data_IF_298490579321
#
_entry.id   IF_298490579321
#
_cell.length_a   1.000
_cell.length_b   1.000
_cell.length_c   1.000
_cell.angle_alpha   90.00
_cell.angle_beta   90.00
_cell.angle_gamma   90.00
#
_symmetry.space_group_name_H-M   'P 1'
#
loop_
_entity.id
_entity.type
_entity.pdbx_description
1 polymer ?
#
# COMPACT_ATOMS: atom_id res chain seq x y z
N UNK A 1 -22.67 -0.64 47.37
CA UNK A 1 -22.34 -1.99 46.81
C UNK A 1 -23.26 -2.58 45.65
N UNK A 2 -23.02 -2.85 44.12
CA UNK A 2 -21.76 -3.10 43.74
C UNK A 2 -21.69 -2.63 42.57
N UNK A 3 -20.72 -2.38 42.14
CA UNK A 3 -20.18 -2.20 40.58
C UNK A 3 -20.59 -3.09 39.39
N UNK A 4 -20.96 -2.83 38.26
CA UNK A 4 -21.22 -3.67 37.07
C UNK A 4 -20.16 -2.84 36.03
N UNK A 5 -19.14 -3.30 35.78
CA UNK A 5 -17.96 -2.83 35.48
C UNK A 5 -18.01 -4.19 33.63
N UNK A 6 -17.86 -3.40 32.70
CA UNK A 6 -17.20 -3.61 31.43
C UNK A 6 -17.50 -4.68 30.64
N UNK A 7 -17.90 -4.42 29.50
CA UNK A 7 -17.64 -5.71 28.14
C UNK A 7 -16.27 -6.44 27.99
N UNK A 8 -16.07 -7.46 27.96
CA UNK A 8 -15.20 -8.33 27.37
C UNK A 8 -15.27 -8.28 25.96
N UNK A 9 -13.71 -7.73 25.63
CA UNK A 9 -12.90 -7.60 24.12
C UNK A 9 -13.30 -8.93 23.73
N UNK A 10 -13.82 -9.32 22.76
CA UNK A 10 -13.14 -10.94 22.36
C UNK A 10 -12.37 -10.87 21.35
N UNK A 11 -11.42 -11.06 22.19
CA UNK A 11 -10.31 -11.98 21.92
C UNK A 11 -10.33 -12.92 21.28
N UNK A 12 -10.17 -13.62 19.73
CA UNK A 12 -10.20 -14.89 19.18
C UNK A 12 -8.78 -15.86 19.90
N UNK A 13 -9.31 -17.07 20.16
CA UNK A 13 -8.28 -17.92 20.67
C UNK A 13 -7.51 -18.48 19.70
N UNK A 14 -6.33 -18.45 19.52
CA UNK A 14 -5.05 -19.62 18.66
C UNK A 14 -5.45 -20.77 19.67
N UNK A 15 -5.64 -21.94 19.41
CA UNK A 15 -5.41 -22.88 19.69
C UNK A 15 -4.05 -23.50 19.20
N UNK A 16 -2.84 -22.92 19.92
CA UNK A 16 -1.26 -23.29 20.10
C UNK A 16 -1.87 -24.93 20.66
N UNK A 17 -2.14 -25.66 20.22
CA UNK A 17 -2.28 -27.39 20.60
C UNK A 17 -0.52 -28.00 20.56
N UNK A 18 -0.19 -27.86 21.96
CA UNK A 18 0.80 -28.77 21.81
C UNK A 18 1.25 -30.24 21.44
N UNK A 19 1.30 -30.53 20.39
CA UNK A 19 1.24 -32.17 19.58
C UNK A 19 2.94 -32.41 20.11
N UNK A 20 2.89 -33.42 21.57
CA UNK A 20 4.15 -33.74 21.78
C UNK A 20 4.11 -35.03 20.57
N UNK A 21 5.44 -34.61 19.90
CA UNK A 21 6.20 -36.02 19.61
C UNK A 21 7.09 -36.18 19.78
N UNK A 22 7.22 -37.12 20.81
CA UNK A 22 8.57 -37.96 21.66
C UNK A 22 9.16 -38.62 19.64
N UNK A 23 10.17 -38.25 19.45
CA UNK A 23 11.27 -38.60 19.36
C UNK A 23 12.74 -38.00 18.59
N UNK A 24 13.21 -38.64 20.03
CA UNK A 24 15.30 -38.27 19.45
C UNK A 24 15.38 -37.68 17.71
N UNK A 25 15.48 -36.54 17.76
CA UNK A 25 17.39 -36.23 17.29
C UNK A 25 18.02 -34.64 17.33
N UNK A 26 18.72 -34.24 18.18
CA UNK A 26 19.69 -33.75 17.82
C UNK A 26 19.16 -32.05 17.79
N UNK A 27 18.65 -31.03 18.86
CA UNK A 27 19.58 -29.68 18.57
C UNK A 27 19.48 -29.00 17.81
N UNK A 28 18.36 -28.53 16.61
CA UNK A 28 18.10 -27.00 15.93
C UNK A 28 16.29 -26.79 15.93
N UNK A 29 16.13 -26.60 17.24
CA UNK A 29 14.38 -26.28 17.30
C UNK A 29 14.56 -24.61 16.43
N UNK A 30 14.37 -25.03 15.75
CA UNK A 30 13.64 -23.40 14.69
C UNK A 30 12.46 -23.11 15.07
N UNK A 31 12.41 -22.90 15.55
CA UNK A 31 11.07 -22.38 16.08
C UNK A 31 10.18 -21.36 14.64
N UNK A 32 9.75 -21.87 13.70
CA UNK A 32 9.64 -20.70 12.63
C UNK A 32 7.68 -20.82 13.58
N UNK A 33 8.36 -19.59 14.05
CA UNK A 33 6.51 -18.77 14.12
C UNK A 33 6.71 -18.73 12.53
N UNK A 34 5.56 -19.08 11.99
CA UNK A 34 5.00 -18.57 10.77
C UNK A 34 4.55 -16.86 11.39
N UNK A 35 5.07 -15.75 11.26
CA UNK A 35 4.71 -14.50 11.58
C UNK A 35 3.78 -14.37 9.93
N UNK A 36 2.60 -13.80 10.84
CA UNK A 36 1.65 -13.58 10.01
C UNK A 36 2.32 -12.61 8.79
N UNK A 37 2.00 -12.84 7.36
CA UNK A 37 2.02 -11.94 6.60
C UNK A 37 1.55 -10.54 7.32
N UNK A 38 2.15 -9.66 7.73
CA UNK A 38 1.27 -8.20 7.38
C UNK A 38 0.64 -8.29 5.94
N UNK A 39 -0.88 -8.42 6.25
CA UNK A 39 -1.24 -8.01 5.04
C UNK A 39 -1.11 -6.41 4.75
N UNK A 40 0.06 -5.98 3.65
CA UNK A 40 0.52 -4.86 3.79
C UNK A 40 -0.86 -4.48 2.95
N UNK A 41 -1.39 -3.73 3.50
CA UNK A 41 -2.77 -3.18 3.12
C UNK A 41 -1.93 -1.65 2.36
N UNK A 42 -2.04 -1.98 0.87
CA UNK A 42 -1.33 -1.24 -0.02
C UNK A 42 -1.31 0.01 -0.18
N UNK A 43 -1.04 0.79 0.86
CA UNK A 43 -1.55 2.08 1.32
C UNK A 43 -1.10 3.40 0.11
N UNK A 44 -1.22 3.20 -0.95
CA UNK A 44 -0.59 3.98 -2.32
C UNK A 44 -1.03 5.48 -1.18
N UNK A 45 -0.27 6.50 -1.87
CA UNK A 45 0.00 7.96 -1.02
C UNK A 45 -1.56 8.17 -1.18
N UNK A 46 -1.97 9.38 -0.18
CA UNK A 46 -3.22 9.89 -0.33
C UNK A 46 -3.39 11.01 -1.61
N UNK A 47 -4.14 10.94 -2.79
CA UNK A 47 -4.33 11.64 -3.34
C UNK A 47 -5.39 13.13 -2.84
N UNK A 48 -4.77 13.99 -3.46
CA UNK A 48 -4.96 15.32 -2.85
C UNK A 48 -7.10 15.30 -3.68
N UNK A 49 -7.37 15.47 -2.67
CA UNK A 49 -9.16 15.64 -3.03
C UNK A 49 -9.36 16.93 -4.11
N UNK A 50 -9.97 16.80 -4.90
CA UNK A 50 -10.05 17.61 -5.94
C UNK A 50 -11.29 18.63 -5.28
N UNK A 51 -11.43 19.81 -5.82
CA UNK A 51 -13.01 20.53 -5.37
C UNK A 51 -14.04 19.93 -6.03
N UNK A 52 -15.53 19.51 -5.13
CA UNK A 52 -16.37 19.04 -5.38
C UNK A 52 -17.19 20.28 -6.81
N UNK A 53 -18.34 19.78 -6.93
CA UNK A 53 -19.06 20.77 -8.05
C UNK A 53 -19.49 22.39 -7.06
N UNK A 54 -20.10 22.24 -6.38
CA UNK A 54 -20.16 22.90 -5.26
C UNK A 54 -19.09 23.89 -4.60
N UNK A 55 -17.70 23.27 -4.92
CA UNK A 55 -15.99 24.15 -4.68
C UNK A 55 -15.89 23.64 -3.03
N UNK A 56 -16.46 22.76 -2.11
CA UNK A 56 -16.07 22.48 -1.33
C UNK A 56 -14.84 21.63 -1.47
N UNK A 57 -13.77 21.64 -0.61
CA UNK A 57 -12.57 20.79 -0.40
C UNK A 57 -12.77 19.89 0.45
N UNK A 58 -12.83 18.90 -0.03
CA UNK A 58 -12.65 17.27 0.28
C UNK A 58 -11.33 16.61 1.23
N UNK A 59 -11.45 15.67 2.26
CA UNK A 59 -10.61 15.52 3.16
C UNK A 59 -10.74 13.59 2.21
N UNK A 60 -9.75 13.24 1.98
CA UNK A 60 -9.41 11.87 1.65
C UNK A 60 -9.28 10.71 2.98
N UNK A 61 -9.79 9.69 2.21
CA UNK A 61 -10.45 9.07 3.34
C UNK A 61 -9.53 7.44 3.08
N UNK A 62 -9.63 6.92 1.42
CA UNK A 62 -9.16 5.78 0.94
C UNK A 62 -8.73 5.97 -0.30
N UNK A 63 -7.45 5.21 -0.45
CA UNK A 63 -6.83 5.14 -1.51
C UNK A 63 -6.23 3.76 -2.39
N UNK A 64 -6.89 2.48 -1.61
CA UNK A 64 -6.80 1.06 -1.83
C UNK A 64 -6.81 0.54 -2.99
N UNK A 65 -7.88 0.54 -3.43
CA UNK A 65 -8.71 0.67 -4.73
C UNK A 65 -9.30 1.57 -5.45
N UNK A 66 -10.03 2.75 -4.76
CA UNK A 66 -10.73 3.74 -5.59
C UNK A 66 -10.15 5.16 -4.46
N UNK A 67 -9.80 6.11 -5.03
CA UNK A 67 -9.64 7.19 -4.19
C UNK A 67 -10.90 8.16 -3.51
N UNK A 68 -11.15 7.89 -2.64
CA UNK A 68 -12.32 8.36 -1.65
C UNK A 68 -11.92 9.39 -0.93
N UNK A 69 -12.98 10.63 -1.43
CA UNK A 69 -13.21 11.89 -1.08
C UNK A 69 -14.06 12.09 0.04
N UNK A 70 -14.01 12.85 1.43
CA UNK A 70 -15.36 13.23 1.88
C UNK A 70 -15.69 14.76 1.92
N UNK A 71 -16.79 15.00 1.59
CA UNK A 71 -16.89 16.39 1.73
C UNK A 71 -18.35 16.85 2.14
N UNK A 72 -18.35 18.37 2.49
CA UNK A 72 -19.48 18.54 3.03
C UNK A 72 -21.00 18.00 2.57
N UNK A 73 -20.92 18.17 1.34
CA UNK A 73 -22.13 17.32 0.48
C UNK A 73 -22.44 16.15 0.38
N UNK A 74 -21.25 15.45 0.87
CA UNK A 74 -21.41 14.13 0.64
C UNK A 74 -20.06 13.30 0.09
N UNK A 75 -19.65 12.18 -0.40
CA UNK A 75 -18.26 11.07 -0.54
C UNK A 75 -18.43 11.01 -1.62
N UNK A 76 -17.19 11.17 -2.24
CA UNK A 76 -17.21 11.00 -3.88
C UNK A 76 -15.58 10.03 -4.06
N UNK A 77 -16.02 8.66 -5.09
CA UNK A 77 -15.38 7.89 -5.60
C UNK A 77 -14.70 7.75 -6.48
N UNK A 78 -13.77 7.99 -6.80
CA UNK A 78 -13.36 7.48 -8.13
C UNK A 78 -11.72 6.26 -8.18
N UNK A 79 -12.25 6.01 -10.04
CA UNK A 79 -11.53 4.88 -10.51
C UNK A 79 -9.87 5.33 -10.51
N UNK A 80 -8.97 4.83 -9.93
CA UNK A 80 -7.60 4.99 -9.41
C UNK A 80 -7.04 4.65 -10.48
N UNK A 81 -7.15 4.27 -11.70
CA UNK A 81 -6.71 3.63 -13.32
C UNK A 81 -7.07 4.54 -14.30
N UNK A 82 -8.32 5.02 -14.25
CA UNK A 82 -8.62 6.05 -15.30
C UNK A 82 -9.21 7.87 -14.47
N UNK A 83 -9.57 7.66 -13.29
CA UNK A 83 -9.73 8.53 -13.03
C UNK A 83 -11.73 9.22 -12.87
N UNK A 84 -12.25 8.15 -13.27
CA UNK A 84 -13.91 8.12 -13.41
C UNK A 84 -14.46 7.56 -12.25
N UNK A 85 -15.80 8.44 -11.92
CA UNK A 85 -16.77 8.64 -11.13
C UNK A 85 -17.35 7.68 -11.11
N UNK A 86 -16.88 6.87 -9.79
CA UNK A 86 -17.67 5.24 -9.32
C UNK A 86 -18.98 5.43 -9.10
N UNK A 87 -19.25 6.36 -8.06
CA UNK A 87 -20.32 6.25 -7.37
C UNK A 87 -21.18 7.82 -7.96
N UNK A 88 -21.38 7.84 -9.34
CA UNK A 88 -22.22 8.29 -10.34
C UNK A 88 -23.39 9.20 -9.79
N UNK A 89 -24.34 8.56 -8.81
CA UNK A 89 -25.37 8.97 -7.94
C UNK A 89 -25.40 10.35 -7.20
N UNK A 90 -24.21 10.90 -6.78
CA UNK A 90 -23.70 11.64 -6.43
C UNK A 90 -23.45 12.84 -7.17
N UNK A 91 -24.41 13.69 -6.85
CA UNK A 91 -24.63 14.77 -7.77
C UNK A 91 -23.40 16.11 -7.54
N UNK A 92 -22.71 16.05 -6.37
CA UNK A 92 -21.94 17.34 -5.70
C UNK A 92 -20.35 16.47 -6.73
N UNK A 93 -20.18 15.35 -7.00
CA UNK A 93 -18.59 14.91 -7.49
C UNK A 93 -18.30 15.91 -8.91
N UNK A 94 -17.49 15.58 -9.18
CA UNK A 94 -16.88 16.02 -10.82
C UNK A 94 -16.97 14.50 -11.16
N UNK A 95 -17.14 14.64 -12.82
CA UNK A 95 -17.42 13.29 -13.17
C UNK A 95 -16.20 12.48 -13.61
N UNK A 96 -15.44 13.08 -13.53
CA UNK A 96 -13.98 12.44 -13.57
C UNK A 96 -12.70 13.47 -12.52
N UNK A 97 -12.12 12.95 -11.92
CA UNK A 97 -10.69 13.50 -10.90
C UNK A 97 -9.84 12.31 -11.24
N UNK A 98 -8.61 12.87 -12.34
CA UNK A 98 -7.33 12.14 -11.86
C UNK A 98 -6.76 12.15 -10.67
N UNK A 99 -6.70 11.03 -9.68
CA UNK A 99 -5.53 11.13 -8.82
C UNK A 99 -4.46 10.63 -10.23
N UNK A 100 -3.57 11.95 -10.12
CA UNK A 100 -2.29 11.80 -10.00
C UNK A 100 -1.87 11.30 -9.42
N UNK A 101 -1.14 9.72 -9.19
CA UNK A 101 -0.09 9.83 -8.14
C UNK A 101 1.09 10.62 -8.23
N UNK A 102 0.66 11.26 -7.49
CA UNK A 102 2.21 12.20 -7.17
C UNK A 102 3.86 11.67 -7.23
N UNK A 103 3.92 11.67 -8.53
CA UNK A 103 5.21 10.75 -9.18
C UNK A 103 5.00 10.43 -10.68
N UNK A 104 5.65 11.48 -11.40
CA UNK A 104 6.11 10.76 -12.54
C UNK A 104 7.32 9.60 -12.62
N UNK A 105 6.78 9.03 -11.49
CA UNK A 105 7.88 7.59 -11.21
C UNK A 105 7.70 6.73 -12.30
N UNK A 106 9.04 7.42 -13.09
CA UNK A 106 9.32 6.09 -13.96
C UNK A 106 10.47 5.04 -13.70
N UNK A 107 10.27 3.96 -13.72
CA UNK A 107 11.67 3.37 -13.77
C UNK A 107 12.71 3.86 -14.42
N UNK A 108 13.48 4.60 -13.91
CA UNK A 108 14.92 4.68 -14.34
C UNK A 108 15.45 3.24 -15.12
N UNK A 109 16.86 3.57 -15.81
CA UNK A 109 17.73 2.48 -16.63
C UNK A 109 18.29 2.43 -15.33
N UNK A 110 18.45 0.81 -15.39
CA UNK A 110 19.45 -0.18 -14.18
C UNK A 110 20.69 0.47 -14.85
N UNK A 111 21.98 -0.15 -13.86
CA UNK A 111 23.01 0.51 -14.21
C UNK A 111 23.90 -0.30 -15.32
N UNK A 112 22.97 -1.43 -16.02
CA UNK A 112 23.48 -1.89 -17.18
C UNK A 112 22.70 -1.36 -18.49
N UNK A 113 22.10 0.09 -18.32
CA UNK A 113 21.17 0.83 -18.97
C UNK A 113 20.26 0.15 -19.47
N UNK A 114 19.67 -1.20 -19.05
CA UNK A 114 18.36 -1.29 -19.30
C UNK A 114 17.23 -0.88 -18.78
N UNK A 115 15.99 -0.82 -19.80
CA UNK A 115 14.55 0.02 -19.36
C UNK A 115 14.19 -0.76 -18.24
N UNK A 116 13.71 -0.34 -17.30
CA UNK A 116 12.90 -1.20 -16.33
C UNK A 116 11.30 -1.26 -16.65
N UNK A 117 10.69 -1.84 -15.99
CA UNK A 117 9.32 -1.62 -16.22
C UNK A 117 8.62 -1.65 -14.77
N UNK A 118 7.39 -0.72 -14.69
CA UNK A 118 7.23 -0.26 -13.40
C UNK A 118 5.91 -1.43 -12.92
N UNK A 119 6.06 -2.12 -12.04
CA UNK A 119 5.60 -3.07 -11.55
C UNK A 119 4.48 -2.90 -10.11
N UNK A 120 5.04 -1.89 -9.25
CA UNK A 120 4.13 -1.59 -8.61
C UNK A 120 4.61 0.11 -7.82
N UNK A 121 3.52 0.70 -7.51
CA UNK A 121 3.79 2.09 -6.61
C UNK A 121 3.17 2.07 -5.73
N UNK A 122 3.37 2.51 -4.62
CA UNK A 122 2.68 3.10 -3.38
C UNK A 122 3.50 3.36 -2.60
N UNK A 123 4.14 2.85 -1.65
CA UNK A 123 5.01 2.95 -0.79
C UNK A 123 6.08 2.77 -0.89
N UNK A 124 6.45 2.17 -1.90
CA UNK A 124 7.93 2.35 -2.79
C UNK A 124 7.41 2.11 -3.94
N UNK A 125 8.24 2.27 -4.83
CA UNK A 125 8.43 1.87 -6.54
C UNK A 125 9.17 1.00 -6.98
N UNK A 126 8.80 0.23 -7.25
CA UNK A 126 9.25 -1.45 -7.87
C UNK A 126 9.24 -1.48 -9.37
N UNK A 127 10.24 -1.65 -10.12
CA UNK A 127 10.87 -1.86 -11.37
C UNK A 127 11.46 -3.00 -10.97
N UNK A 128 11.14 -4.15 -12.51
CA UNK A 128 11.16 -4.99 -12.89
C UNK A 128 12.32 -5.02 -14.05
N UNK A 129 13.36 -5.35 -14.06
CA UNK A 129 14.49 -5.16 -15.13
C UNK A 129 14.63 -6.79 -16.12
N UNK A 130 15.34 -6.83 -16.75
CA UNK A 130 15.87 -8.04 -17.12
C UNK A 130 16.71 -9.06 -16.23
N UNK A 131 17.81 -8.27 -15.33
CA UNK A 131 18.46 -8.96 -14.51
C UNK A 131 18.40 -8.91 -13.31
N UNK A 132 16.81 -8.56 -12.84
CA UNK A 132 16.91 -8.30 -10.96
C UNK A 132 15.40 -6.97 -11.44
N UNK A 133 14.79 -6.78 -10.02
CA UNK A 133 14.17 -5.81 -9.33
C UNK A 133 14.47 -5.25 -8.39
N UNK A 134 14.30 -3.57 -8.85
CA UNK A 134 14.67 -2.80 -7.31
C UNK A 134 13.74 -2.26 -7.29
N UNK A 135 13.82 -1.90 -5.81
CA UNK A 135 12.86 -1.30 -5.10
C UNK A 135 13.33 0.19 -4.51
N UNK A 136 12.49 1.32 -5.02
CA UNK A 136 12.70 2.65 -4.21
C UNK A 136 12.03 3.31 -3.19
N UNK A 137 12.41 3.72 -2.41
CA UNK A 137 11.19 4.59 -1.33
C UNK A 137 10.45 5.51 -2.80
N UNK A 138 9.37 5.79 -2.13
CA UNK A 138 8.37 7.03 -2.75
C UNK A 138 8.75 8.40 -1.90
N UNK A 139 9.42 8.62 -1.06
CA UNK A 139 9.53 10.13 -0.63
C UNK A 139 11.01 11.01 -1.13
N UNK A 140 12.20 9.87 -1.43
CA UNK A 140 13.34 10.38 -1.42
C UNK A 140 14.17 9.81 -2.44
N UNK A 141 13.37 8.69 -3.28
CA UNK A 141 14.16 7.98 -4.61
C UNK A 141 15.19 6.86 -3.99
N UNK A 142 15.30 6.67 -2.95
CA UNK A 142 16.64 5.93 -2.72
C UNK A 142 16.06 4.18 -2.74
N UNK A 143 17.34 3.79 -3.33
CA UNK A 143 17.16 2.01 -3.29
C UNK A 143 17.16 2.16 -2.16
N UNK A 144 16.11 1.25 -1.95
CA UNK A 144 15.72 -0.31 -0.55
C UNK A 144 16.56 -1.43 -0.76
N UNK A 145 16.13 -2.04 -1.57
CA UNK A 145 16.80 -3.05 -1.47
C UNK A 145 18.44 -3.61 -2.40
N UNK A 146 19.24 -2.45 -1.71
CA UNK A 146 20.61 -2.57 -2.40
C UNK A 146 21.49 -3.45 -2.03
N UNK A 147 21.19 -4.18 -0.67
CA UNK A 147 22.03 -5.85 -0.70
C UNK A 147 21.59 -6.83 -1.67
N UNK A 148 22.14 -6.93 -2.24
CA UNK A 148 22.09 -8.18 -3.83
C UNK A 148 21.52 -7.69 -4.44
N UNK A 149 21.57 -6.50 -5.82
CA UNK A 149 20.81 -6.08 -6.64
C UNK A 149 22.11 -5.01 -7.09
N UNK A 150 23.02 -5.45 -7.92
CA UNK A 150 24.25 -4.76 -8.42
C UNK A 150 24.01 -3.98 -9.62
N UNK A 151 23.04 -4.50 -10.48
CA UNK A 151 22.35 -3.61 -11.26
C UNK A 151 21.50 -2.36 -10.95
N UNK A 152 21.03 -2.14 -9.85
CA UNK A 152 20.05 -1.10 -9.23
C UNK A 152 21.18 0.10 -9.32
N UNK A 153 20.01 0.70 -9.71
CA UNK A 153 20.49 2.51 -9.20
C UNK A 153 20.84 3.10 -7.84
N UNK A 154 21.42 3.63 -7.61
CA UNK A 154 21.43 3.82 -6.32
C UNK A 154 19.91 4.82 -5.62
N UNK A 155 19.62 5.58 -6.77
CA UNK A 155 18.30 6.71 -6.96
C UNK A 155 17.72 6.85 -7.77
N UNK A 156 16.43 6.89 -8.10
CA UNK A 156 15.20 7.37 -8.92
C UNK A 156 14.52 8.57 -8.60
N UNK A 157 13.95 9.42 -9.97
CA UNK A 157 13.20 10.55 -9.61
C UNK A 157 11.69 9.56 -9.42
N UNK A 158 11.43 10.71 -8.19
CA UNK A 158 10.22 10.41 -7.75
C UNK A 158 9.96 11.84 -6.88
#
# INVERSE_FOLDING_TARGET
>A
MHLSRLFPINQPQSPCRAMLAQFFIVSFLFVVCARGLPSVEQKRAPCPCPLDRFGDTGVPINTVHFFECVYVAGTCDWNMDNGELENTAQTNCPGSASCASTGNCACPNDNSGNAGRLIDFGQAVQCAYPNGACTFNIDNGALMNALGQGNCVAQTGC
#
